data_IF_230537252408
#
_entry.id   IF_230537252408
#
_cell.length_a   1.000
_cell.length_b   1.000
_cell.length_c   1.000
_cell.angle_alpha   90.00
_cell.angle_beta   90.00
_cell.angle_gamma   90.00
#
_symmetry.space_group_name_H-M   'P 1'
#
loop_
_entity.id
_entity.type
_entity.pdbx_description
1 polymer ?
#
# COMPACT_ATOMS: atom_id res chain seq x y z
N UNK A 1 23.95 -28.84 33.34
CA UNK A 1 25.08 -28.54 32.57
C UNK A 1 24.26 -28.58 30.98
N UNK A 2 23.46 -27.56 31.01
CA UNK A 2 22.95 -28.07 29.17
C UNK A 2 24.14 -26.97 28.44
N UNK A 3 24.48 -27.80 27.82
CA UNK A 3 25.29 -27.00 26.59
C UNK A 3 24.42 -26.22 26.11
N UNK A 4 24.73 -24.71 26.02
CA UNK A 4 24.31 -23.66 25.31
C UNK A 4 24.55 -24.18 24.15
N UNK A 5 23.76 -24.65 22.94
CA UNK A 5 23.43 -25.03 21.66
C UNK A 5 23.60 -23.67 20.92
N UNK A 6 24.74 -23.33 19.99
CA UNK A 6 25.24 -21.91 19.30
C UNK A 6 23.83 -21.09 18.55
N UNK A 7 23.75 -19.97 19.04
CA UNK A 7 22.79 -19.23 18.74
C UNK A 7 22.05 -19.41 16.97
N UNK A 8 23.01 -19.57 16.20
CA UNK A 8 22.46 -20.34 15.05
C UNK A 8 21.33 -21.96 14.64
N UNK A 9 22.19 -22.83 15.57
CA UNK A 9 21.38 -23.77 15.45
C UNK A 9 19.84 -23.79 16.34
N UNK A 10 19.52 -22.94 17.17
CA UNK A 10 18.08 -22.58 17.42
C UNK A 10 17.43 -21.64 16.34
N UNK A 11 18.29 -20.85 15.54
CA UNK A 11 17.38 -19.99 14.38
C UNK A 11 16.98 -21.16 13.30
N UNK A 12 17.96 -21.99 12.66
CA UNK A 12 18.08 -22.96 11.85
C UNK A 12 16.56 -23.89 12.30
N UNK A 13 16.61 -24.81 13.56
CA UNK A 13 15.37 -25.01 13.59
C UNK A 13 13.66 -23.66 13.88
N UNK A 14 13.94 -22.86 14.44
CA UNK A 14 13.04 -22.26 14.05
C UNK A 14 12.61 -21.63 12.42
N UNK A 15 13.70 -21.76 11.73
CA UNK A 15 13.54 -21.48 10.00
C UNK A 15 12.71 -22.85 9.50
N UNK A 16 12.85 -24.10 9.90
CA UNK A 16 12.31 -25.52 9.64
C UNK A 16 10.73 -25.30 10.65
N UNK A 17 10.38 -24.92 11.62
CA UNK A 17 9.32 -24.58 12.34
C UNK A 17 8.39 -23.57 11.44
N UNK A 18 9.26 -22.51 10.76
CA UNK A 18 8.62 -21.96 9.71
C UNK A 18 8.13 -22.39 8.62
N UNK A 19 8.72 -23.04 7.66
CA UNK A 19 8.48 -23.63 6.46
C UNK A 19 7.56 -24.73 6.78
N UNK A 20 7.60 -25.65 8.02
CA UNK A 20 6.60 -26.91 8.28
C UNK A 20 5.20 -25.93 8.20
N UNK A 21 4.81 -24.67 9.17
CA UNK A 21 3.58 -24.24 9.52
C UNK A 21 3.06 -23.52 7.67
N UNK A 22 4.37 -22.64 7.24
CA UNK A 22 3.91 -22.59 5.67
C UNK A 22 3.38 -23.20 4.81
N UNK A 23 4.00 -24.32 4.71
CA UNK A 23 3.71 -25.86 3.73
C UNK A 23 2.03 -25.80 4.45
N UNK A 24 2.03 -26.22 5.81
CA UNK A 24 0.43 -26.82 6.01
C UNK A 24 -0.02 -25.63 5.82
N UNK A 25 -0.19 -24.47 5.98
CA UNK A 25 -1.21 -23.37 5.39
C UNK A 25 -0.97 -23.50 3.92
N UNK A 26 -0.33 -23.61 3.16
CA UNK A 26 -0.46 -24.01 1.80
C UNK A 26 -1.42 -25.25 1.29
N UNK A 27 -0.81 -26.52 1.61
CA UNK A 27 -1.86 -27.40 1.82
C UNK A 27 -3.66 -26.94 2.33
N UNK A 28 -3.84 -26.75 3.03
CA UNK A 28 -4.72 -26.15 3.79
C UNK A 28 -5.81 -25.25 2.71
N UNK A 29 -4.86 -24.45 2.29
CA UNK A 29 -5.42 -23.80 1.29
C UNK A 29 -5.83 -23.48 0.10
N UNK A 30 -5.09 -24.86 -0.60
CA UNK A 30 -4.98 -25.56 -1.94
C UNK A 30 -6.02 -26.78 -1.21
N UNK A 31 -6.54 -27.79 -0.64
CA UNK A 31 -7.77 -28.19 -0.29
C UNK A 31 -9.32 -27.12 -0.33
N UNK A 32 -8.80 -25.86 0.34
CA UNK A 32 -10.25 -24.95 0.18
C UNK A 32 -10.33 -24.45 -1.06
N UNK A 33 -8.99 -24.27 -1.95
CA UNK A 33 -9.44 -23.62 -3.14
C UNK A 33 -9.85 -24.73 -4.28
N UNK A 34 -9.39 -25.64 -4.14
CA UNK A 34 -9.91 -26.90 -5.10
C UNK A 34 -11.07 -27.61 -4.62
N UNK A 35 -12.21 -27.08 -3.88
CA UNK A 35 -13.42 -27.34 -3.13
C UNK A 35 -13.98 -26.13 -4.12
N UNK A 36 -13.62 -25.22 -4.10
CA UNK A 36 -14.61 -23.98 -4.84
C UNK A 36 -14.02 -23.36 -6.47
N UNK A 37 -13.24 -23.89 -6.53
CA UNK A 37 -12.36 -23.53 -7.92
C UNK A 37 -11.89 -24.64 -8.64
N UNK A 38 -11.53 -24.61 -10.09
CA UNK A 38 -11.47 -25.91 -11.26
C UNK A 38 -9.58 -26.14 -10.59
N UNK A 39 -9.81 -27.69 -10.57
CA UNK A 39 -8.93 -28.68 -10.18
C UNK A 39 -7.38 -27.97 -10.49
N UNK A 40 -7.16 -27.24 -11.98
CA UNK A 40 -5.85 -27.03 -12.57
C UNK A 40 -5.35 -25.81 -12.04
N UNK A 41 -6.84 -24.70 -11.55
CA UNK A 41 -6.26 -23.42 -11.05
C UNK A 41 -5.77 -23.51 -9.77
N UNK A 42 -6.57 -24.27 -8.83
CA UNK A 42 -5.85 -24.97 -8.04
C UNK A 42 -4.42 -25.52 -7.73
N UNK A 43 -4.12 -26.29 -8.71
CA UNK A 43 -2.82 -26.84 -8.64
C UNK A 43 -1.61 -25.36 -9.06
N UNK A 44 -2.10 -24.58 -9.83
CA UNK A 44 -1.35 -23.72 -10.27
C UNK A 44 -1.15 -22.48 -9.06
N UNK A 45 -1.88 -22.59 -8.17
CA UNK A 45 -2.47 -22.01 -7.39
C UNK A 45 -1.37 -22.25 -6.32
N UNK A 46 -1.37 -23.66 -5.90
CA UNK A 46 -0.45 -24.30 -4.96
C UNK A 46 1.17 -24.38 -5.66
N UNK A 47 1.66 -24.24 -6.98
CA UNK A 47 2.55 -24.02 -7.44
C UNK A 47 3.06 -22.79 -7.21
N UNK A 48 2.64 -21.64 -7.62
CA UNK A 48 2.89 -20.25 -7.48
C UNK A 48 3.55 -20.16 -5.96
N UNK A 49 2.66 -20.22 -4.97
CA UNK A 49 2.49 -20.10 -3.56
C UNK A 49 3.40 -20.73 -3.14
N UNK A 50 3.90 -21.95 -3.34
CA UNK A 50 5.17 -22.59 -3.07
C UNK A 50 6.58 -22.07 -3.84
N UNK A 51 6.56 -21.55 -4.88
CA UNK A 51 7.75 -21.12 -5.56
C UNK A 51 8.17 -19.81 -4.82
N UNK A 52 7.24 -19.00 -4.89
CA UNK A 52 7.11 -18.04 -3.85
C UNK A 52 7.91 -18.53 -1.94
N UNK A 53 6.88 -19.03 -1.44
CA UNK A 53 7.47 -19.94 -0.58
C UNK A 53 9.05 -20.41 -0.42
N UNK A 54 9.74 -21.00 -1.21
CA UNK A 54 10.79 -21.72 -1.45
C UNK A 54 11.76 -20.16 -1.64
N UNK A 55 11.61 -19.52 -2.52
CA UNK A 55 12.34 -18.16 -2.13
C UNK A 55 12.51 -16.93 -0.93
N UNK A 56 10.97 -17.01 -0.09
CA UNK A 56 11.09 -16.40 0.86
C UNK A 56 12.51 -16.97 1.88
N UNK A 57 11.41 -18.87 2.26
CA UNK A 57 12.71 -19.45 3.17
C UNK A 57 13.89 -19.24 2.82
N UNK A 58 14.58 -19.47 1.30
CA UNK A 58 16.00 -18.98 0.77
C UNK A 58 16.26 -17.45 1.41
N UNK A 59 15.78 -16.61 1.66
CA UNK A 59 15.92 -15.00 1.69
C UNK A 59 16.38 -15.26 3.39
N UNK A 60 15.20 -15.66 3.89
CA UNK A 60 14.86 -15.69 5.70
C UNK A 60 16.30 -16.77 6.08
N UNK A 61 16.64 -17.97 5.36
CA UNK A 61 18.03 -18.67 5.35
C UNK A 61 18.99 -17.78 5.32
N UNK A 62 19.33 -17.57 4.59
CA UNK A 62 20.59 -16.44 3.88
C UNK A 62 20.62 -15.09 5.41
N UNK A 63 19.32 -14.75 5.78
CA UNK A 63 19.49 -13.85 6.76
C UNK A 63 19.53 -14.04 7.83
N UNK A 64 19.14 -15.20 8.58
CA UNK A 64 19.53 -15.74 9.86
C UNK A 64 20.94 -15.31 10.38
N UNK A 65 21.96 -15.01 9.64
CA UNK A 65 23.24 -14.84 9.83
C UNK A 65 23.32 -13.20 10.70
N UNK A 66 22.25 -12.52 10.16
CA UNK A 66 21.87 -11.38 10.63
C UNK A 66 21.02 -10.86 11.59
N UNK A 67 20.88 -12.19 12.32
CA UNK A 67 19.86 -11.52 13.36
C UNK A 67 20.26 -11.46 14.52
N UNK A 68 20.60 -9.88 14.51
CA UNK A 68 21.44 -9.39 15.55
C UNK A 68 20.93 -7.71 15.77
N UNK A 69 21.29 -7.05 16.67
CA UNK A 69 20.82 -5.52 16.58
C UNK A 69 21.86 -5.00 15.90
N UNK A 70 21.54 -3.56 15.68
CA UNK A 70 22.17 -2.36 14.69
C UNK A 70 23.74 -2.63 15.29
N UNK A 71 23.68 -2.25 16.50
CA UNK A 71 25.13 -2.11 16.92
C UNK A 71 25.63 -3.60 18.06
N UNK A 72 24.92 -4.26 18.03
CA UNK A 72 25.83 -6.27 18.86
C UNK A 72 26.19 -6.88 17.53
N UNK A 73 27.48 -7.34 17.65
CA UNK A 73 27.22 -8.43 16.55
C UNK A 73 27.35 -9.70 17.24
N UNK A 74 26.56 -9.65 18.63
CA UNK A 74 26.03 -11.06 18.54
C UNK A 74 24.64 -11.59 18.63
N UNK A 75 24.75 -12.86 17.73
CA UNK A 75 23.49 -13.08 17.43
C UNK A 75 22.30 -13.91 18.68
N UNK A 76 21.39 -13.18 17.95
CA UNK A 76 20.18 -13.51 19.27
C UNK A 76 19.69 -14.57 18.65
N UNK A 77 19.34 -15.73 19.79
CA UNK A 77 18.37 -17.13 19.81
C UNK A 77 17.21 -17.06 19.35
N UNK A 78 16.63 -16.09 19.41
CA UNK A 78 15.15 -15.89 18.90
C UNK A 78 14.90 -14.97 17.73
N UNK A 79 13.75 -14.92 16.93
CA UNK A 79 13.36 -14.01 16.26
C UNK A 79 12.85 -12.78 16.44
N UNK A 80 11.74 -12.51 17.85
CA UNK A 80 11.24 -11.53 18.52
C UNK A 80 10.09 -11.23 18.18
N UNK A 81 9.09 -10.48 18.25
CA UNK A 81 7.82 -10.40 18.08
C UNK A 81 7.19 -9.77 16.41
N UNK A 82 8.29 -8.53 16.19
CA UNK A 82 8.89 -8.05 15.08
C UNK A 82 9.03 -8.86 13.76
N UNK A 83 10.00 -9.80 14.12
CA UNK A 83 10.27 -10.75 12.72
C UNK A 83 9.33 -11.77 12.62
N UNK A 84 8.60 -11.97 13.94
CA UNK A 84 7.58 -12.91 13.82
C UNK A 84 6.23 -12.27 13.00
N UNK A 85 5.98 -11.18 13.45
CA UNK A 85 4.69 -10.52 12.34
C UNK A 85 5.09 -10.54 10.68
N UNK A 86 6.68 -10.25 10.39
CA UNK A 86 7.26 -10.16 9.14
C UNK A 86 7.21 -11.61 8.48
N UNK A 87 6.85 -12.41 9.37
CA UNK A 87 6.99 -13.80 8.68
C UNK A 87 5.45 -14.36 8.67
N UNK A 88 4.76 -13.53 9.57
CA UNK A 88 3.49 -13.48 9.10
C UNK A 88 2.52 -13.37 7.72
N UNK A 89 3.24 -11.78 7.72
CA UNK A 89 3.16 -10.83 6.48
C UNK A 89 3.42 -11.54 5.45
N UNK A 90 5.14 -12.70 5.18
CA UNK A 90 5.50 -13.21 4.17
C UNK A 90 4.42 -14.24 3.66
N UNK A 91 3.99 -14.92 4.89
CA UNK A 91 3.32 -15.95 4.58
C UNK A 91 1.83 -15.60 3.50
N UNK A 92 1.13 -14.30 3.95
CA UNK A 92 0.22 -13.85 3.50
C UNK A 92 0.55 -13.46 1.68
N UNK A 93 1.82 -12.72 1.66
CA UNK A 93 2.03 -12.88 0.38
C UNK A 93 2.18 -13.95 -0.36
N UNK A 94 3.29 -15.38 -0.02
CA UNK A 94 3.00 -16.73 -0.67
C UNK A 94 1.38 -16.69 -0.99
N UNK A 95 0.71 -16.70 0.23
CA UNK A 95 -0.99 -17.46 -0.47
C UNK A 95 -1.21 -16.26 -1.69
N UNK A 96 -1.06 -14.86 -1.76
CA UNK A 96 -1.03 -14.04 -2.69
C UNK A 96 -1.02 -14.77 -3.94
N UNK A 97 0.50 -15.04 -3.91
CA UNK A 97 1.22 -14.89 -5.04
C UNK A 97 0.39 -16.82 -5.64
N UNK A 98 -0.21 -17.33 -5.24
CA UNK A 98 -0.66 -18.59 -6.11
C UNK A 98 -1.94 -18.04 -6.84
N UNK A 99 -2.29 -16.72 -6.84
CA UNK A 99 -3.56 -16.62 -7.77
C UNK A 99 -2.84 -15.93 -9.26
N UNK A 100 -1.72 -16.19 -9.20
CA UNK A 100 -0.66 -15.10 -10.61
C UNK A 100 -0.96 -16.59 -11.18
N UNK A 101 -0.72 -16.24 -12.80
CA UNK A 101 -0.96 -17.06 -14.13
C UNK A 101 -2.27 -17.95 -14.28
N UNK A 102 -3.18 -17.18 -13.25
CA UNK A 102 -4.62 -18.04 -13.16
C UNK A 102 -5.73 -17.32 -13.40
N UNK A 103 -6.83 -17.27 -14.01
CA UNK A 103 -8.04 -16.37 -14.28
C UNK A 103 -9.14 -15.90 -12.66
N UNK A 104 -9.21 -14.42 -12.89
CA UNK A 104 -9.64 -14.02 -11.20
C UNK A 104 -10.99 -15.42 -10.79
N UNK A 105 -10.56 -15.71 -9.72
CA UNK A 105 -11.62 -16.65 -9.19
C UNK A 105 -13.17 -16.13 -8.96
N UNK A 106 -14.01 -17.06 -9.36
CA UNK A 106 -15.37 -16.89 -8.77
C UNK A 106 -16.04 -16.79 -7.65
N UNK A 107 -17.19 -15.75 -6.88
CA UNK A 107 -17.64 -15.96 -5.95
C UNK A 107 -16.89 -15.51 -4.91
N UNK A 108 -17.19 -15.45 -3.86
CA UNK A 108 -16.53 -15.22 -2.35
C UNK A 108 -14.90 -15.06 -2.53
N UNK A 109 -14.76 -16.61 -3.18
CA UNK A 109 -12.88 -16.41 -3.26
C UNK A 109 -12.14 -15.57 -4.27
N UNK A 110 -12.92 -14.82 -5.39
CA UNK A 110 -12.92 -13.07 -6.07
C UNK A 110 -12.05 -12.50 -4.54
N UNK A 111 -12.36 -12.43 -3.50
CA UNK A 111 -11.81 -11.29 -2.61
C UNK A 111 -10.69 -12.01 -1.81
N UNK A 112 -9.82 -13.09 -2.22
CA UNK A 112 -9.26 -13.75 -1.32
C UNK A 112 -7.67 -12.93 -1.58
N UNK A 113 -6.86 -12.52 -2.85
CA UNK A 113 -6.10 -11.79 -3.06
C UNK A 113 -6.08 -10.72 -2.45
N UNK A 114 -7.17 -9.36 -2.65
CA UNK A 114 -7.60 -8.17 -2.01
C UNK A 114 -7.16 -8.45 -0.56
N UNK A 115 -8.08 -9.85 -0.08
CA UNK A 115 -7.53 -9.78 1.64
C UNK A 115 -6.23 -10.61 1.56
N UNK A 116 -5.54 -11.04 1.20
CA UNK A 116 -4.17 -11.45 1.48
C UNK A 116 -3.26 -10.24 1.15
N UNK A 117 -3.25 -9.08 0.48
CA UNK A 117 -2.38 -8.10 -0.02
C UNK A 117 -3.05 -7.39 1.62
N UNK A 118 -3.94 -6.50 1.65
CA UNK A 118 -4.43 -6.14 2.64
C UNK A 118 -3.94 -6.50 4.23
N UNK A 119 -3.95 -7.19 4.42
CA UNK A 119 -3.68 -8.05 5.46
C UNK A 119 -2.11 -7.80 5.30
N UNK A 120 -1.60 -8.50 4.51
CA UNK A 120 0.33 -8.06 4.31
C UNK A 120 0.42 -6.66 4.86
N UNK A 121 -0.57 -5.25 4.17
CA UNK A 121 0.44 -4.12 4.26
C UNK A 121 -0.78 -3.58 5.86
N UNK A 122 -2.04 -4.42 6.23
CA UNK A 122 -1.28 -4.15 8.00
C UNK A 122 -0.48 -4.73 8.51
N UNK A 123 -0.09 -6.05 8.20
CA UNK A 123 1.13 -6.82 9.37
C UNK A 123 2.39 -5.84 8.99
N UNK A 124 2.47 -4.66 7.82
CA UNK A 124 3.81 -4.17 7.54
C UNK A 124 4.02 -3.06 8.46
N UNK A 125 2.81 -2.30 8.68
CA UNK A 125 2.70 -1.15 9.78
C UNK A 125 2.94 -2.01 11.38
N UNK A 126 2.30 -3.08 11.76
CA UNK A 126 2.34 -3.55 12.87
C UNK A 126 3.77 -3.98 13.07
N UNK A 127 4.69 -4.56 12.21
CA UNK A 127 6.05 -5.41 12.69
C UNK A 127 6.49 -4.22 12.71
N UNK A 128 6.51 -2.86 12.03
CA UNK A 128 7.72 -2.00 12.45
C UNK A 128 7.57 -1.23 14.20
N UNK A 129 6.03 -1.01 13.92
CA UNK A 129 5.71 -0.67 15.22
C UNK A 129 5.86 -1.29 16.78
N UNK A 130 5.85 -2.78 16.46
CA UNK A 130 6.55 -3.65 17.69
C UNK A 130 7.70 -3.56 17.84
N UNK A 131 8.34 -3.79 16.48
CA UNK A 131 9.57 -3.61 16.47
C UNK A 131 10.55 -2.37 17.61
N UNK A 132 9.90 -1.23 17.34
CA UNK A 132 10.01 -0.37 18.33
C UNK A 132 9.83 -0.13 19.53
N UNK A 133 8.47 -0.29 19.72
CA UNK A 133 8.15 -0.51 21.29
C UNK A 133 8.87 -1.44 22.13
N UNK A 134 9.24 -2.75 21.42
CA UNK A 134 10.02 -4.06 22.12
C UNK A 134 11.31 -3.47 22.21
N UNK A 135 12.02 -2.30 21.47
CA UNK A 135 13.46 -2.10 21.06
C UNK A 135 14.10 -2.96 20.69
N UNK A 136 13.82 -3.98 19.69
CA UNK A 136 14.15 -5.36 19.09
C UNK A 136 14.35 -5.07 17.44
N UNK A 137 14.73 -4.20 17.13
CA UNK A 137 14.81 -4.06 15.67
C UNK A 137 16.48 -5.47 15.53
N UNK A 138 16.11 -5.45 14.30
CA UNK A 138 17.49 -6.39 14.04
C UNK A 138 17.70 -6.34 12.45
N UNK A 139 19.23 -6.34 12.20
CA UNK A 139 19.56 -6.14 11.07
C UNK A 139 18.76 -7.61 9.76
N UNK A 140 18.47 -8.46 10.30
CA UNK A 140 17.45 -10.02 9.20
C UNK A 140 16.03 -9.05 9.35
N UNK A 141 15.67 -8.59 10.25
CA UNK A 141 14.46 -7.76 10.56
C UNK A 141 14.23 -6.88 8.97
N UNK A 142 15.31 -6.06 8.85
CA UNK A 142 15.04 -5.01 8.34
C UNK A 142 15.26 -5.37 6.55
N UNK A 143 16.58 -6.33 6.69
CA UNK A 143 16.22 -7.49 5.24
C UNK A 143 15.24 -8.15 4.79
N UNK A 144 14.44 -8.93 5.70
CA UNK A 144 13.25 -9.65 5.49
C UNK A 144 12.06 -8.70 5.40
N UNK A 145 11.90 -7.16 5.66
CA UNK A 145 11.00 -6.20 5.54
C UNK A 145 10.78 -5.53 3.87
N UNK A 146 12.24 -5.66 3.53
CA UNK A 146 12.75 -4.45 2.13
C UNK A 146 12.53 -5.83 1.32
N UNK A 147 12.83 -7.12 1.25
CA UNK A 147 12.32 -8.02 0.01
C UNK A 147 11.63 -8.67 0.49
N UNK A 148 10.45 -8.69 1.07
CA UNK A 148 9.27 -9.54 1.41
C UNK A 148 8.07 -8.14 0.95
N UNK A 149 8.57 -7.06 1.44
CA UNK A 149 7.26 -5.84 0.46
C UNK A 149 7.77 -5.51 -1.05
N UNK A 150 9.00 -5.56 -1.33
CA UNK A 150 9.07 -5.62 -2.85
C UNK A 150 8.60 -6.69 -3.33
N UNK A 151 8.66 -8.11 -3.18
CA UNK A 151 7.76 -8.79 -3.73
C UNK A 151 6.49 -8.81 -3.37
N UNK A 152 6.06 -8.40 -2.49
CA UNK A 152 4.43 -8.30 -2.31
C UNK A 152 3.96 -7.41 -2.89
N UNK A 153 4.41 -6.32 -2.89
CA UNK A 153 4.07 -5.00 -4.08
C UNK A 153 4.11 -5.63 -5.42
N UNK A 154 5.03 -6.06 -5.96
CA UNK A 154 5.52 -6.96 -7.44
C UNK A 154 4.14 -7.98 -7.78
N UNK A 155 3.81 -8.77 -6.66
CA UNK A 155 2.97 -9.50 -6.93
C UNK A 155 1.30 -9.22 -7.08
N UNK A 156 1.13 -8.11 -6.31
CA UNK A 156 -0.15 -7.48 -6.32
C UNK A 156 -0.26 -6.88 -8.11
N UNK A 157 0.65 -5.63 -7.73
CA UNK A 157 0.60 -5.06 -9.14
C UNK A 157 0.32 -6.30 -10.11
N UNK A 158 1.17 -7.31 -10.34
CA UNK A 158 1.15 -8.32 -11.16
C UNK A 158 -0.52 -9.16 -11.48
N UNK A 159 -1.13 -9.65 -10.08
CA UNK A 159 -2.47 -9.41 -10.08
C UNK A 159 -3.62 -8.48 -10.67
N UNK A 160 -3.34 -7.26 -10.26
CA UNK A 160 -4.43 -6.41 -11.03
C UNK A 160 -3.84 -6.45 -12.31
N UNK A 161 -2.87 -6.37 -12.96
CA UNK A 161 -2.48 -6.14 -14.30
C UNK A 161 -3.15 -7.63 -14.81
N UNK A 162 -3.39 -8.66 -14.61
CA UNK A 162 -3.55 -10.14 -14.80
C UNK A 162 -4.68 -9.80 -14.78
N UNK A 163 -5.77 -9.24 -13.79
CA UNK A 163 -7.41 -9.47 -13.86
C UNK A 163 -7.48 -8.35 -14.45
N UNK A 164 -6.82 -7.21 -15.44
CA UNK A 164 -7.42 -6.28 -16.19
C UNK A 164 -7.66 -4.68 -15.63
N UNK A 165 -7.31 -4.55 -14.69
CA UNK A 165 -7.69 -3.65 -13.24
C UNK A 165 -6.41 -2.69 -13.62
N UNK A 166 -5.50 -3.04 -13.93
CA UNK A 166 -3.71 -1.73 -14.33
C UNK A 166 -3.56 -2.12 -15.34
N UNK A 167 -3.20 -1.03 -16.39
CA UNK A 167 -2.76 -1.09 -17.37
C UNK A 167 -0.67 -1.84 -17.41
N UNK A 168 -0.48 -2.94 -18.62
CA UNK A 168 0.71 -3.56 -18.10
C UNK A 168 2.29 -2.56 -17.98
N UNK A 169 2.20 -1.15 -17.80
CA UNK A 169 3.16 0.28 -17.94
C UNK A 169 3.54 0.23 -16.66
N UNK A 170 2.56 -0.13 -15.58
CA UNK A 170 2.47 -0.02 -13.91
C UNK A 170 3.83 -0.71 -13.48
N UNK A 171 3.63 -1.45 -13.96
CA UNK A 171 4.88 -2.60 -13.63
C UNK A 171 6.28 -1.94 -13.49
N UNK A 172 6.39 -0.96 -14.24
CA UNK A 172 7.68 0.16 -13.71
C UNK A 172 7.74 0.92 -12.55
N UNK A 173 6.67 1.27 -12.33
CA UNK A 173 6.34 1.88 -11.16
C UNK A 173 6.59 0.85 -9.30
N UNK A 174 6.46 -0.65 -9.68
CA UNK A 174 6.50 -1.72 -8.72
C UNK A 174 7.82 -1.64 -8.84
N UNK A 175 8.41 -1.79 -9.68
CA UNK A 175 9.63 -1.85 -9.98
C UNK A 175 10.64 -0.97 -9.79
N UNK A 176 10.13 0.11 -9.27
CA UNK A 176 10.57 1.67 -9.40
C UNK A 176 12.14 1.41 -8.28
N UNK A 177 12.12 0.82 -7.28
CA UNK A 177 13.43 0.63 -6.37
C UNK A 177 14.26 -0.26 -6.60
N UNK A 178 13.77 -1.35 -7.40
CA UNK A 178 14.97 -2.30 -8.34
C UNK A 178 15.45 -1.54 -9.57
N UNK A 179 14.87 -0.87 -10.21
CA UNK A 179 15.59 -0.54 -11.58
C UNK A 179 16.38 0.61 -10.61
N UNK A 180 15.53 2.01 -9.38
CA UNK A 180 16.76 2.61 -8.99
C UNK A 180 18.22 1.94 -8.51
N UNK A 181 18.20 1.09 -8.05
CA UNK A 181 19.16 0.31 -7.11
C UNK A 181 19.98 -0.03 -8.97
N UNK A 182 19.64 -0.51 -9.02
CA UNK A 182 20.11 -1.06 -10.93
C UNK A 182 21.22 0.19 -11.64
N UNK A 183 20.14 0.89 -11.64
CA UNK A 183 20.67 1.91 -12.59
C UNK A 183 21.98 2.23 -11.38
N UNK A 184 21.87 3.07 -10.27
CA UNK A 184 23.23 3.04 -9.17
C UNK A 184 23.97 2.25 -9.53
N UNK A 185 24.36 0.78 -9.50
CA UNK A 185 25.19 -0.08 -9.93
C UNK A 185 25.86 -0.26 -11.15
N UNK A 186 24.70 0.37 -12.21
CA UNK A 186 25.33 1.12 -13.80
C UNK A 186 26.36 1.96 -13.34
N UNK A 187 25.83 3.08 -12.94
CA UNK A 187 26.49 4.26 -12.56
C UNK A 187 27.41 4.18 -12.10
N UNK A 188 28.04 3.53 -10.75
CA UNK A 188 29.31 3.21 -10.18
C UNK A 188 29.94 2.64 -10.86
N UNK A 189 29.62 1.20 -11.81
CA UNK A 189 30.10 0.41 -12.87
C UNK A 189 31.26 1.52 -14.01
N UNK A 190 30.55 2.46 -14.40
CA UNK A 190 30.89 3.44 -15.20
C UNK A 190 31.97 4.88 -14.48
N UNK A 191 31.71 4.54 -13.50
CA UNK A 191 33.05 5.48 -12.92
C UNK A 191 32.39 6.81 -12.77
N UNK A 192 30.58 7.10 -12.94
CA UNK A 192 30.29 8.09 -12.52
C UNK A 192 29.61 8.37 -10.87
N UNK A 193 29.89 10.03 -10.59
CA UNK A 193 29.48 10.31 -9.59
C UNK A 193 28.26 9.80 -9.01
N UNK A 194 27.96 9.46 -7.89
CA UNK A 194 26.54 8.84 -7.30
C UNK A 194 26.41 9.75 -5.73
N UNK A 195 25.32 10.47 -5.74
CA UNK A 195 25.22 11.81 -4.53
C UNK A 195 24.07 10.62 -3.53
N UNK A 196 24.67 10.92 -2.46
CA UNK A 196 23.41 10.85 -1.52
C UNK A 196 22.12 11.25 -1.61
N UNK A 197 21.04 10.81 -1.27
CA UNK A 197 20.13 11.13 -0.93
C UNK A 197 19.47 11.83 0.18
N UNK A 198 19.20 13.35 0.26
CA UNK A 198 18.34 13.81 1.56
C UNK A 198 17.85 12.89 1.93
N UNK A 199 17.56 12.57 3.32
CA UNK A 199 16.03 11.94 4.29
C UNK A 199 14.75 12.81 3.73
N UNK A 200 13.90 12.06 3.07
CA UNK A 200 12.78 12.20 2.55
C UNK A 200 11.61 11.98 3.40
N UNK A 201 10.61 12.56 4.11
CA UNK A 201 9.31 11.66 4.81
C UNK A 201 8.35 12.09 3.25
N UNK A 202 8.47 12.50 2.63
CA UNK A 202 7.33 12.53 1.36
C UNK A 202 7.42 11.32 0.79
N UNK A 203 8.38 10.45 0.86
CA UNK A 203 9.05 9.47 0.23
C UNK A 203 8.11 8.09 0.57
N UNK A 204 8.15 7.78 2.29
CA UNK A 204 7.12 6.94 2.76
C UNK A 204 5.66 7.53 3.29
N UNK A 205 5.51 8.83 2.79
CA UNK A 205 3.82 8.92 2.44
C UNK A 205 3.42 8.66 1.28
N UNK A 206 4.12 8.58 0.14
CA UNK A 206 3.68 8.16 -1.10
C UNK A 206 3.73 6.79 -1.41
N UNK A 207 4.90 6.10 -0.36
CA UNK A 207 4.46 4.49 -0.60
C UNK A 207 3.45 3.99 -0.07
N UNK A 208 2.97 4.61 1.15
CA UNK A 208 2.06 4.36 2.17
C UNK A 208 0.60 4.13 1.42
N UNK A 209 0.69 5.12 0.22
CA UNK A 209 -0.60 5.79 -0.38
C UNK A 209 -0.87 4.92 -1.60
N UNK A 210 0.57 4.43 -2.34
CA UNK A 210 0.38 3.09 -3.32
C UNK A 210 0.14 1.88 -2.48
N UNK A 211 0.42 1.53 -1.20
CA UNK A 211 0.28 -0.02 -0.89
C UNK A 211 -1.38 0.15 -0.68
N UNK A 212 -1.91 1.13 -0.35
CA UNK A 212 -3.52 1.19 0.00
C UNK A 212 -4.05 1.29 -1.02
N UNK A 213 -3.46 1.76 -2.41
CA UNK A 213 -3.87 1.88 -3.33
C UNK A 213 -4.42 0.83 -4.15
N UNK A 214 -2.93 -0.42 -4.46
CA UNK A 214 -2.83 -1.26 -4.60
C UNK A 214 -3.79 -2.43 -3.94
N UNK A 215 -4.53 -2.26 -2.67
CA UNK A 215 -4.99 -3.07 -1.65
C UNK A 215 -6.61 -2.55 -2.01
N UNK A 216 -6.73 -1.80 -2.63
CA UNK A 216 -8.10 -1.30 -2.84
C UNK A 216 -8.27 -1.83 -4.56
N UNK A 217 -7.33 -1.91 -5.26
CA UNK A 217 -7.12 -1.73 -6.61
C UNK A 217 -8.00 -3.07 -6.87
N UNK A 218 -7.34 -4.23 -6.03
CA UNK A 218 -7.45 -5.65 -6.61
C UNK A 218 -8.95 -6.35 -5.92
N UNK A 219 -9.68 -5.28 -5.40
CA UNK A 219 -10.97 -5.73 -5.29
C UNK A 219 -12.02 -6.12 -5.97
N UNK A 220 -12.43 -7.35 -6.54
CA UNK A 220 -13.16 -8.18 -7.40
C UNK A 220 -14.31 -6.86 -7.84
N UNK A 221 -14.89 -5.89 -7.26
CA UNK A 221 -15.66 -4.87 -7.96
C UNK A 221 -15.54 -4.00 -9.05
N UNK A 222 -13.94 -3.50 -9.21
CA UNK A 222 -13.23 -2.62 -9.53
C UNK A 222 -13.13 -2.86 -10.86
N UNK A 223 -13.24 -2.21 -11.80
CA UNK A 223 -12.79 -2.23 -13.75
C UNK A 223 -12.61 -1.08 -14.47
N UNK A 224 -11.98 -1.29 -15.33
CA UNK A 224 -11.51 -0.05 -16.31
C UNK A 224 -12.98 0.69 -16.93
N UNK A 225 -13.00 2.25 -17.04
CA UNK A 225 -12.36 3.21 -16.62
C UNK A 225 -11.75 3.65 -15.60
N UNK A 226 -12.90 3.41 -14.64
CA UNK A 226 -12.08 3.88 -13.47
C UNK A 226 -10.93 3.66 -12.14
N UNK A 227 -10.66 2.34 -12.71
CA UNK A 227 -9.25 2.07 -12.10
C UNK A 227 -7.94 2.54 -12.93
N UNK A 228 -7.94 2.64 -14.27
CA UNK A 228 -7.40 3.51 -15.08
C UNK A 228 -6.87 5.47 -14.59
N UNK A 229 -8.40 5.55 -14.66
CA UNK A 229 -7.86 7.22 -13.69
C UNK A 229 -7.41 7.29 -12.18
N UNK A 230 -7.80 6.10 -11.49
CA UNK A 230 -6.96 5.95 -10.34
C UNK A 230 -5.45 5.77 -10.40
N UNK A 231 -5.10 4.72 -11.30
CA UNK A 231 -3.69 4.19 -11.84
C UNK A 231 -3.09 5.40 -12.22
N UNK A 232 -3.65 6.37 -13.24
CA UNK A 232 -2.73 7.40 -13.85
C UNK A 232 -2.53 8.33 -12.71
N UNK A 233 -4.00 8.64 -11.53
CA UNK A 233 -3.17 9.60 -10.54
C UNK A 233 -2.70 9.46 -9.72
N UNK A 234 -2.55 8.17 -9.17
CA UNK A 234 -1.41 7.56 -8.18
C UNK A 234 0.06 7.25 -8.75
N UNK A 235 0.19 7.22 -10.29
CA UNK A 235 1.27 7.13 -10.80
C UNK A 235 1.76 8.24 -10.87
N UNK A 236 1.53 9.91 -10.61
CA UNK A 236 2.01 10.71 -10.94
C UNK A 236 2.99 11.32 -9.81
N UNK A 237 2.73 11.36 -8.33
CA UNK A 237 3.29 11.39 -7.30
C UNK A 237 4.55 10.35 -7.37
N UNK A 238 4.38 9.26 -7.40
CA UNK A 238 5.04 8.23 -7.46
C UNK A 238 6.27 8.18 -8.38
N UNK A 239 5.83 8.48 -10.08
CA UNK A 239 6.79 9.00 -10.73
C UNK A 239 7.66 10.26 -10.68
N UNK A 240 7.03 11.23 -10.25
CA UNK A 240 7.65 12.53 -10.00
C UNK A 240 8.74 12.40 -8.90
N UNK A 241 8.70 11.80 -7.77
CA UNK A 241 9.21 11.34 -6.58
C UNK A 241 10.53 10.56 -7.23
N UNK A 242 10.24 9.16 -7.63
CA UNK A 242 11.46 8.96 -7.93
C UNK A 242 12.34 9.76 -9.65
N UNK A 243 11.58 10.09 -10.32
CA UNK A 243 12.44 11.29 -10.78
C UNK A 243 13.44 12.30 -10.68
N UNK A 244 12.79 12.60 -9.31
CA UNK A 244 13.63 14.08 -8.53
C UNK A 244 14.60 13.01 -8.06
N UNK A 245 14.33 12.26 -7.24
CA UNK A 245 15.50 11.88 -6.94
C UNK A 245 16.43 10.77 -7.29
N UNK A 246 16.17 10.42 -8.65
CA UNK A 246 17.26 9.94 -9.62
C UNK A 246 18.21 11.12 -10.24
N UNK A 247 17.60 12.18 -10.12
CA UNK A 247 17.95 13.78 -10.56
C UNK A 247 19.02 13.98 -9.96
N UNK A 248 18.99 13.53 -8.88
CA UNK A 248 19.76 14.33 -7.62
C UNK A 248 21.26 13.29 -7.37
N UNK A 249 20.48 11.80 -7.43
CA UNK A 249 21.63 10.66 -6.89
C UNK A 249 22.42 10.90 -8.67
N UNK A 250 22.14 10.87 -9.59
CA UNK A 250 22.86 10.95 -10.93
C UNK A 250 23.59 12.42 -11.17
N UNK A 251 23.37 13.81 -10.13
CA UNK A 251 24.38 14.56 -10.04
C UNK A 251 24.01 15.70 -10.89
N UNK A 252 22.71 15.57 -11.80
CA UNK A 252 21.67 16.55 -12.80
C UNK A 252 21.48 17.76 -11.83
N UNK A 253 20.94 17.45 -10.95
CA UNK A 253 20.54 18.38 -9.84
C UNK A 253 21.40 18.33 -8.65
N UNK A 254 21.78 19.19 -8.03
CA UNK A 254 22.67 19.82 -7.24
C UNK A 254 21.43 20.08 -5.97
N UNK A 255 21.33 19.40 -4.58
CA UNK A 255 20.39 19.56 -4.27
C UNK A 255 20.36 20.76 -2.72
N UNK A 256 21.75 21.28 -2.61
CA UNK A 256 22.19 22.18 -1.92
C UNK A 256 22.04 23.70 -2.93
N UNK A 257 21.89 23.39 -4.38
CA UNK A 257 21.83 24.33 -5.34
C UNK A 257 20.11 25.78 -4.54
N UNK A 258 20.71 26.79 -4.51
CA UNK A 258 19.45 28.01 -4.47
C UNK A 258 18.71 28.38 -5.20
N UNK A 259 18.71 27.70 -6.19
CA UNK A 259 17.54 27.10 -7.78
C UNK A 259 16.85 26.08 -7.41
N UNK A 260 17.53 25.03 -6.95
CA UNK A 260 16.89 23.96 -6.80
C UNK A 260 15.88 23.93 -5.45
N UNK A 261 16.29 24.81 -4.43
CA UNK A 261 15.92 24.80 -3.24
C UNK A 261 14.42 26.22 -3.48
N UNK A 262 14.28 27.09 -4.65
CA UNK A 262 13.68 27.41 -4.65
C UNK A 262 12.58 27.36 -5.74
N UNK A 263 12.93 26.35 -6.50
CA UNK A 263 12.03 25.88 -7.75
C UNK A 263 11.58 24.99 -6.63
N UNK A 264 11.91 24.11 -5.57
CA UNK A 264 11.25 23.13 -4.70
C UNK A 264 10.53 23.36 -4.29
N UNK A 265 10.80 24.76 -3.31
CA UNK A 265 9.56 25.83 -2.13
C UNK A 265 8.66 26.04 -3.50
N UNK A 266 8.85 26.50 -5.02
CA UNK A 266 7.60 27.18 -5.88
C UNK A 266 6.51 25.89 -5.82
N UNK A 267 7.16 24.72 -6.59
CA UNK A 267 6.55 23.71 -6.67
C UNK A 267 5.39 23.02 -5.51
N UNK A 268 6.32 22.87 -4.20
CA UNK A 268 5.59 22.67 -3.27
C UNK A 268 4.57 23.58 -2.55
N UNK A 269 4.90 25.13 -2.78
CA UNK A 269 3.99 25.88 -2.85
C UNK A 269 2.61 25.96 -3.60
N UNK A 270 2.46 25.43 -4.66
CA UNK A 270 1.70 25.40 -5.57
C UNK A 270 0.56 24.30 -5.67
N UNK A 271 1.38 23.01 -5.94
CA UNK A 271 1.16 21.63 -5.76
C UNK A 271 0.29 21.26 -4.51
N UNK A 272 1.15 21.22 -3.46
CA UNK A 272 1.02 20.89 -1.35
C UNK A 272 -0.02 22.27 -1.48
N UNK A 273 0.01 23.16 -1.52
CA UNK A 273 -0.84 24.73 -1.11
C UNK A 273 -2.07 24.64 -1.16
N UNK A 274 -2.04 25.32 -2.73
CA UNK A 274 -2.98 26.35 -3.56
C UNK A 274 -3.96 24.89 -4.67
N UNK A 275 -3.19 23.77 -5.08
CA UNK A 275 -4.25 22.69 -5.97
C UNK A 275 -5.13 21.98 -4.91
N UNK A 276 -4.90 22.11 -3.38
CA UNK A 276 -5.66 20.61 -2.54
C UNK A 276 -6.93 21.61 -2.33
N UNK A 277 -6.51 23.09 -2.15
CA UNK A 277 -7.73 24.11 -2.31
C UNK A 277 -8.56 24.33 -3.29
N UNK A 278 -8.24 24.22 -4.24
CA UNK A 278 -9.18 24.16 -5.74
C UNK A 278 -10.03 22.76 -5.71
N UNK A 279 -9.17 21.74 -5.23
CA UNK A 279 -9.87 20.26 -5.19
C UNK A 279 -11.00 20.44 -4.40
N UNK A 280 -10.81 21.03 -3.06
CA UNK A 280 -11.92 21.00 -1.99
C UNK A 280 -12.81 21.75 -2.62
N UNK A 281 -12.98 22.77 -2.86
CA UNK A 281 -14.02 23.40 -3.68
C UNK A 281 -14.82 22.96 -4.85
N UNK A 282 -13.56 22.67 -5.87
CA UNK A 282 -14.40 21.34 -6.80
C UNK A 282 -15.23 20.38 -6.20
N UNK A 283 -14.54 19.48 -5.77
CA UNK A 283 -15.15 18.42 -5.30
C UNK A 283 -16.49 18.75 -4.58
N UNK A 284 -16.44 19.94 -3.55
CA UNK A 284 -18.00 20.15 -2.92
C UNK A 284 -18.67 20.38 -3.57
N UNK A 285 -18.89 21.34 -4.58
CA UNK A 285 -19.88 21.70 -6.04
C UNK A 285 -20.60 20.03 -6.32
N UNK A 286 -19.14 19.36 -6.99
CA UNK A 286 -19.59 18.08 -8.01
C UNK A 286 -20.60 16.79 -6.48
N UNK A 287 -19.67 16.85 -5.65
CA UNK A 287 -20.62 16.18 -4.37
C UNK A 287 -22.10 16.40 -4.09
N UNK A 288 -22.36 17.81 -4.03
CA UNK A 288 -23.92 18.49 -3.62
C UNK A 288 -24.73 18.22 -5.15
N UNK A 289 -23.95 18.19 -5.88
CA UNK A 289 -24.72 18.00 -7.26
C UNK A 289 -24.85 16.33 -7.20
N UNK A 290 -23.81 15.28 -6.69
CA UNK A 290 -23.88 13.65 -6.63
C UNK A 290 -25.20 13.32 -5.48
N UNK A 291 -25.02 14.42 -4.55
CA UNK A 291 -25.94 13.86 -3.49
C UNK A 291 -27.39 14.15 -3.53
N UNK A 292 -27.46 15.02 -4.40
CA UNK A 292 -29.16 15.68 -4.64
C UNK A 292 -29.65 15.08 -5.66
N UNK A 293 -28.85 14.49 -6.63
CA UNK A 293 -29.02 12.68 -7.11
C UNK A 293 -29.44 11.69 -6.62
N UNK A 294 -28.43 11.18 -5.58
CA UNK A 294 -28.03 10.18 -5.11
C UNK A 294 -29.56 10.32 -3.85
N UNK A 295 -29.53 11.40 -2.96
CA UNK A 295 -30.89 10.97 -2.28
C UNK A 295 -31.80 10.66 -2.79
N UNK A 296 -32.43 11.70 -4.16
CA UNK A 296 -33.71 11.44 -4.93
C UNK A 296 -33.68 10.26 -5.48
N UNK A 297 -32.51 9.41 -5.53
CA UNK A 297 -32.37 8.31 -6.54
C UNK A 297 -32.55 6.99 -5.30
N UNK A 298 -31.61 7.20 -3.91
CA UNK A 298 -31.70 6.55 -2.88
C UNK A 298 -33.08 6.11 -2.05
N UNK A 299 -33.75 7.20 -2.14
CA UNK A 299 -35.62 7.11 -1.76
C UNK A 299 -36.31 6.34 -2.25
N UNK A 300 -35.35 5.92 -4.17
CA UNK A 300 -36.44 5.29 -4.93
C UNK A 300 -35.59 3.83 -4.70
N UNK A 301 -34.19 3.78 -4.40
CA UNK A 301 -33.45 2.46 -4.62
C UNK A 301 -33.48 1.60 -3.59
N UNK A 302 -34.14 1.61 -2.34
CA UNK A 302 -34.30 1.22 -1.05
C UNK A 302 -34.76 -0.31 -1.25
N UNK A 303 -35.24 -0.64 -2.77
CA UNK A 303 -35.83 -1.62 -3.25
C UNK A 303 -34.65 -2.65 -3.63
N UNK A 304 -33.61 -2.12 -4.53
CA UNK A 304 -32.87 -3.10 -5.10
C UNK A 304 -31.75 -3.48 -3.75
N UNK A 305 -31.50 -2.97 -2.80
CA UNK A 305 -30.55 -3.21 -1.84
C UNK A 305 -31.12 -4.08 -0.70
N UNK A 306 -32.77 -4.22 -0.47
CA UNK A 306 -33.54 -5.24 -0.09
C UNK A 306 -32.86 -6.39 0.49
N UNK A 307 -32.01 -7.29 -0.33
CA UNK A 307 -31.40 -8.59 -0.89
C UNK A 307 -29.82 -8.25 -0.31
N UNK A 308 -29.70 -7.17 0.47
CA UNK A 308 -28.13 -7.27 0.11
C UNK A 308 -27.93 -7.35 1.93
N UNK A 309 -26.45 -8.20 2.20
CA UNK A 309 -26.61 -8.64 3.72
C UNK A 309 -26.70 -6.90 4.56
N UNK A 310 -26.97 -7.35 5.49
CA UNK A 310 -27.70 -6.24 6.88
C UNK A 310 -26.33 -5.24 6.86
N UNK A 311 -25.40 -5.64 7.52
CA UNK A 311 -23.81 -5.13 7.05
C UNK A 311 -23.83 -4.11 6.40
N UNK A 312 -24.04 -4.56 5.11
CA UNK A 312 -23.73 -3.68 3.64
C UNK A 312 -25.06 -2.17 3.73
N UNK A 313 -25.97 -2.72 3.67
CA UNK A 313 -27.14 -1.66 3.87
C UNK A 313 -27.07 -0.97 5.13
N UNK A 314 -26.85 -1.11 6.37
CA UNK A 314 -26.32 -0.66 7.45
C UNK A 314 -24.63 0.23 7.42
N UNK A 315 -24.13 0.07 6.48
CA UNK A 315 -22.42 0.06 6.36
C UNK A 315 -22.84 1.64 5.09
N UNK A 316 -23.97 1.47 3.64
CA UNK A 316 -24.47 2.72 3.13
C UNK A 316 -25.08 3.79 3.13
N UNK A 317 -26.07 3.38 4.48
CA UNK A 317 -26.78 4.17 4.71
C UNK A 317 -26.13 4.96 6.10
N UNK A 318 -25.43 4.29 6.40
CA UNK A 318 -24.12 5.23 7.31
C UNK A 318 -23.47 6.27 6.99
N UNK A 319 -23.01 5.81 5.54
CA UNK A 319 -22.29 6.71 4.74
C UNK A 319 -22.57 8.02 4.34
N UNK A 320 -23.91 7.47 4.32
CA UNK A 320 -24.76 8.66 2.97
C UNK A 320 -25.41 9.68 4.02
N UNK A 321 -25.72 9.30 5.43
CA UNK A 321 -25.88 10.03 6.23
C UNK A 321 -24.70 10.62 7.10
N UNK A 322 -23.75 10.62 6.79
CA UNK A 322 -22.38 11.17 7.97
C UNK A 322 -21.81 12.16 6.37
N UNK A 323 -22.74 11.59 4.80
CA UNK A 323 -21.93 12.72 4.08
C UNK A 323 -22.05 13.87 3.71
N UNK A 324 -23.51 14.73 4.74
CA UNK A 324 -22.92 15.79 4.67
C UNK A 324 -22.49 17.01 5.45
N UNK A 325 -22.01 15.96 6.38
CA UNK A 325 -21.01 16.18 7.70
C UNK A 325 -19.91 16.10 6.88
N UNK A 326 -19.26 15.01 6.43
CA UNK A 326 -17.86 14.90 5.51
C UNK A 326 -17.59 16.14 4.46
N UNK A 327 -18.52 16.55 3.53
CA UNK A 327 -18.00 17.47 2.64
C UNK A 327 -18.26 18.85 3.23
N UNK A 328 -19.29 18.61 4.22
CA UNK A 328 -18.58 20.47 5.06
C UNK A 328 -17.44 20.36 5.57
N UNK A 329 -17.05 19.90 6.19
CA UNK A 329 -15.42 19.56 6.87
C UNK A 329 -14.46 19.08 5.80
N UNK A 330 -14.73 18.76 4.85
CA UNK A 330 -13.74 18.61 3.92
C UNK A 330 -13.62 20.08 3.07
N UNK A 331 -14.35 20.76 2.94
CA UNK A 331 -14.74 22.43 2.40
C UNK A 331 -13.84 23.02 3.28
N UNK A 332 -14.24 22.86 4.86
CA UNK A 332 -13.11 23.79 5.75
C UNK A 332 -11.91 23.15 6.12
N UNK A 333 -11.77 22.00 5.52
CA UNK A 333 -9.87 21.43 5.43
C UNK A 333 -9.81 20.96 6.63
N UNK A 334 -10.75 20.62 7.20
CA UNK A 334 -10.85 19.81 9.01
C UNK A 334 -10.77 17.93 8.53
N UNK A 335 -9.63 17.44 8.90
CA UNK A 335 -9.63 15.73 8.96
C UNK A 335 -9.56 15.89 7.12
N UNK A 336 -9.43 16.79 6.01
CA UNK A 336 -9.03 16.04 5.02
C UNK A 336 -9.13 15.15 4.34
N UNK A 337 -8.02 14.41 4.52
CA UNK A 337 -7.82 12.76 4.36
C UNK A 337 -9.03 11.76 4.30
N UNK A 338 -9.49 12.27 5.46
CA UNK A 338 -10.49 11.31 5.92
C UNK A 338 -11.60 11.33 5.42
N UNK A 339 -11.57 12.81 5.46
CA UNK A 339 -13.22 13.19 4.62
C UNK A 339 -12.88 12.73 3.13
N UNK A 340 -11.70 12.80 2.55
CA UNK A 340 -11.64 12.04 1.11
C UNK A 340 -11.98 11.07 0.91
N UNK A 341 -11.39 10.43 1.68
CA UNK A 341 -11.56 8.73 1.74
C UNK A 341 -13.50 8.18 1.97
N UNK A 342 -14.03 9.01 2.93
CA UNK A 342 -15.11 8.67 2.73
C UNK A 342 -16.05 8.71 1.78
N UNK A 343 -15.79 9.90 1.19
CA UNK A 343 -16.51 10.51 -0.03
C UNK A 343 -16.15 9.74 -1.14
N UNK A 344 -14.97 9.69 -1.32
CA UNK A 344 -14.64 8.12 -2.24
C UNK A 344 -15.00 7.47 -2.35
N UNK A 345 -15.40 6.17 -1.30
CA UNK A 345 -16.29 5.31 -1.39
C UNK A 345 -17.28 5.34 -1.98
N UNK A 346 -18.43 6.71 -1.41
CA UNK A 346 -19.68 6.86 -1.74
C UNK A 346 -19.51 7.15 -3.51
N UNK A 347 -18.41 7.55 -3.85
CA UNK A 347 -17.94 8.21 -5.24
C UNK A 347 -18.17 6.88 -6.07
N UNK A 348 -17.92 5.95 -5.57
CA UNK A 348 -16.93 4.81 -6.32
C UNK A 348 -18.62 3.85 -6.16
N UNK A 349 -19.32 4.29 -5.35
CA UNK A 349 -20.74 3.06 -4.92
C UNK A 349 -21.52 4.33 -6.02
N UNK A 350 -21.47 5.46 -6.52
CA UNK A 350 -22.35 6.13 -7.47
C UNK A 350 -21.80 5.43 -9.07
N UNK A 351 -20.18 4.88 -9.47
CA UNK A 351 -19.86 4.94 -9.99
C UNK A 351 -20.12 3.68 -10.53
N UNK A 352 -20.55 2.44 -9.63
CA UNK A 352 -20.49 1.49 -9.59
C UNK A 352 -22.32 1.46 -10.03
N UNK A 353 -23.30 2.12 -9.57
CA UNK A 353 -24.72 1.55 -9.76
C UNK A 353 -25.06 2.64 -10.97
N UNK A 354 -24.38 3.68 -11.29
CA UNK A 354 -24.69 4.78 -12.48
C UNK A 354 -23.81 4.74 -13.79
N UNK A 355 -22.67 3.89 -13.43
CA UNK A 355 -21.57 4.42 -14.28
C UNK A 355 -20.98 5.27 -14.42
N UNK A 356 -19.50 5.10 -14.96
CA UNK A 356 -18.19 6.24 -15.15
C UNK A 356 -18.55 7.55 -16.24
N UNK A 357 -18.53 8.30 -15.26
CA UNK A 357 -18.81 9.29 -16.46
C UNK A 357 -17.89 10.84 -16.23
N UNK A 358 -16.82 11.00 -16.69
CA UNK A 358 -15.69 11.78 -16.85
C UNK A 358 -15.71 13.19 -16.25
N UNK A 359 -17.03 13.48 -16.94
CA UNK A 359 -17.45 15.11 -16.59
C UNK A 359 -17.91 15.48 -15.07
N UNK A 360 -18.48 14.04 -14.93
CA UNK A 360 -18.46 14.06 -13.15
C UNK A 360 -18.27 13.49 -12.08
N UNK A 361 -18.26 12.34 -12.02
CA UNK A 361 -18.27 11.48 -10.86
C UNK A 361 -16.96 11.04 -11.01
N UNK A 362 -16.01 10.95 -12.47
CA UNK A 362 -14.77 10.98 -12.92
C UNK A 362 -14.17 12.04 -12.12
N UNK A 363 -14.31 13.69 -12.60
CA UNK A 363 -14.22 14.68 -11.94
C UNK A 363 -13.69 14.48 -10.08
N UNK A 364 -14.78 14.26 -9.84
CA UNK A 364 -14.77 14.16 -8.75
C UNK A 364 -14.19 13.43 -7.74
N UNK A 365 -14.39 12.30 -8.06
CA UNK A 365 -12.99 10.86 -7.84
C UNK A 365 -11.48 11.98 -7.97
N UNK A 366 -11.38 11.83 -8.95
CA UNK A 366 -9.71 12.68 -9.28
C UNK A 366 -9.36 13.55 -7.97
N UNK A 367 -10.03 14.58 -8.19
CA UNK A 367 -10.16 15.28 -6.87
C UNK A 367 -9.83 14.88 -5.24
N UNK A 368 -10.96 14.03 -5.26
CA UNK A 368 -10.80 13.23 -3.76
C UNK A 368 -9.60 12.52 -3.39
N UNK A 369 -9.37 11.46 -4.84
CA UNK A 369 -8.32 11.13 -4.81
C UNK A 369 -6.93 12.27 -5.00
N UNK A 370 -6.45 13.18 -5.37
CA UNK A 370 -5.65 14.08 -5.00
C UNK A 370 -5.54 14.66 -3.52
N UNK A 371 -7.02 14.49 -3.40
CA UNK A 371 -7.08 15.57 -1.71
C UNK A 371 -6.19 14.37 -1.06
N UNK A 372 -6.94 12.98 -0.80
CA UNK A 372 -6.63 11.67 -0.47
C UNK A 372 -5.06 11.82 -0.37
N UNK A 373 -4.10 12.22 -1.22
CA UNK A 373 -2.21 12.16 -1.42
C UNK A 373 -1.84 13.52 -0.87
N UNK A 374 -2.48 14.58 -1.49
CA UNK A 374 -1.59 15.97 -0.68
C UNK A 374 -2.48 16.35 0.42
N UNK A 375 -3.40 15.84 1.00
CA UNK A 375 -3.67 16.47 2.24
C UNK A 375 -4.67 17.78 1.79
N UNK A 376 -5.23 18.79 2.50
CA UNK A 376 -6.12 19.91 2.55
C UNK A 376 -5.71 20.92 2.04
N UNK A 377 -4.12 21.03 1.95
CA UNK A 377 -3.32 22.57 1.61
C UNK A 377 -3.86 23.81 1.99
N UNK A 378 -3.70 24.63 1.76
CA UNK A 378 -3.44 26.33 2.06
C UNK A 378 -5.25 26.41 2.86
N UNK A 379 -5.11 27.26 4.10
CA UNK A 379 -6.54 27.24 4.32
C UNK A 379 -7.20 26.45 4.96
N UNK A 380 -6.47 24.78 5.25
CA UNK A 380 -7.48 23.84 6.20
C UNK A 380 -7.28 24.57 7.62
N UNK A 381 -8.63 24.33 8.05
CA UNK A 381 -8.66 24.71 9.58
C UNK A 381 -8.05 23.62 10.83
N UNK A 382 -8.03 22.23 10.54
CA UNK A 382 -7.60 21.64 11.48
C UNK A 382 -6.93 19.86 10.60
N UNK A 383 -6.10 19.72 10.58
CA UNK A 383 -5.12 18.46 10.24
C UNK A 383 -4.49 17.77 11.18
N UNK A 384 -4.80 16.95 12.15
CA UNK A 384 -4.10 16.16 13.16
C UNK A 384 -3.60 14.88 12.32
N UNK A 385 -3.73 14.97 11.13
CA UNK A 385 -3.66 13.56 10.59
C UNK A 385 -2.25 13.66 10.03
N UNK A 386 -1.78 14.48 9.65
CA UNK A 386 -0.69 15.21 9.18
C UNK A 386 0.59 14.59 9.94
N UNK A 387 0.31 14.97 11.34
CA UNK A 387 1.44 14.46 12.04
C UNK A 387 1.64 12.90 12.47
N UNK A 388 0.99 12.22 12.30
CA UNK A 388 0.40 10.70 12.15
C UNK A 388 1.22 9.96 11.56
N UNK A 389 0.83 10.73 9.67
CA UNK A 389 1.83 9.98 8.72
C UNK A 389 2.80 10.75 8.73
N UNK A 390 3.66 11.66 9.40
CA UNK A 390 4.53 12.03 9.11
C UNK A 390 5.62 11.73 10.40
N UNK A 391 4.60 11.29 11.03
CA UNK A 391 5.84 10.34 12.60
C UNK A 391 6.02 8.85 12.72
N UNK A 392 6.63 8.11 12.21
CA UNK A 392 6.48 6.54 12.75
C UNK A 392 6.18 6.57 13.50
N UNK A 393 4.93 5.38 13.94
CA UNK A 393 4.18 5.13 15.44
C UNK A 393 5.39 4.21 15.93
N UNK A 394 5.26 4.44 17.12
CA UNK A 394 6.55 4.42 18.31
C UNK A 394 8.19 5.12 18.37
N UNK A 395 8.14 5.75 17.40
CA UNK A 395 9.07 6.47 17.65
C UNK A 395 9.17 7.43 18.98
N UNK A 396 10.31 7.43 19.64
CA UNK A 396 9.99 8.54 21.14
C UNK A 396 9.83 9.85 20.75
N UNK A 397 9.20 10.59 21.13
CA UNK A 397 8.64 11.65 21.27
C UNK A 397 10.16 12.64 21.42
N UNK A 398 11.08 13.05 20.46
CA UNK A 398 12.25 14.25 20.16
C UNK A 398 11.70 14.93 21.40
N UNK A 399 12.40 14.92 22.15
CA UNK A 399 12.02 16.39 22.98
C UNK A 399 12.18 17.91 22.41
N UNK A 400 11.08 17.93 22.27
CA UNK A 400 10.70 19.81 21.72
C UNK A 400 11.68 20.38 22.09
N UNK A 401 13.08 20.92 21.63
CA UNK A 401 13.79 22.55 21.97
C UNK A 401 12.86 23.20 20.89
#
# INVERSE_FOLDING_TARGET
MFAHSPPITILRLRWFAAALLYLLCILLGYNFIRAYWHLTYAQNWAIWSNALLICQLGILWWALKHNHRRNEARLLPTFGYGNAITLTRGLAVCLLAGFLFAPQPPGLLAWAPSFCYTLACILDYFDGYVARITHHSTVMGEILDMEYDGLGLLIAIGLAIQYGQLPFWYIILGLGRQLFIFGIWVRKRLGRPVYDLPPSDNRRVIAGFQMGFISTILWPVFTPPLTTLACILFSIPLAGSFGRDWLVVSGLFDAESLRYQTLRRRVKHTLEGWLPLLCRVAAFGLMIQLMTKSYTAYAARTAYFAEAPLLLNGLLATLLLLSPIAVALMLLGVLTRLQALILTGLTCLDILANGFQLSSNGVLLAALLWLMQMGGGKWALWQPEERILRRRAGEAAHPTT
#
